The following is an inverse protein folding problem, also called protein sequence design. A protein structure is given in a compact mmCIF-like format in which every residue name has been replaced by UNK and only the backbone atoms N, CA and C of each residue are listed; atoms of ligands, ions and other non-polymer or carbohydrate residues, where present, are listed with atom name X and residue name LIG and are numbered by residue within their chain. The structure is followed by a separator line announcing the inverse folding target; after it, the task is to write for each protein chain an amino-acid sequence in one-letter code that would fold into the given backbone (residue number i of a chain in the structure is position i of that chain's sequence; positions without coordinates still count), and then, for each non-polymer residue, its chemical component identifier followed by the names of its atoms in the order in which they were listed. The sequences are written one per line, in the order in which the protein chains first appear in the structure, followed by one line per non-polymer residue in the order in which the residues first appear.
data_IF_746868541771
#
_entry.id   IF_746868541771
#
_cell.length_a   1.000
_cell.length_b   1.000
_cell.length_c   1.000
_cell.angle_alpha   90.00
_cell.angle_beta   90.00
_cell.angle_gamma   90.00
#
_symmetry.space_group_name_H-M   'P 1'
#
loop_
_entity.id
_entity.type
_entity.pdbx_description
1 polymer ?
#
# COMPACT_ATOMS: atom_id res chain seq x y z
N UNK A 1 -9.62 -58.66 -44.19
CA UNK A 1 -8.24 -57.79 -44.13
C UNK A 1 -8.58 -56.42 -44.47
N UNK A 2 -8.84 -55.82 -45.36
CA UNK A 2 -8.57 -54.13 -45.45
C UNK A 2 -9.70 -53.63 -44.45
N UNK A 3 -11.12 -53.94 -44.13
CA UNK A 3 -11.89 -53.30 -43.34
C UNK A 3 -11.58 -53.07 -41.80
N UNK A 4 -10.73 -54.02 -41.35
CA UNK A 4 -9.84 -54.57 -40.23
C UNK A 4 -9.52 -53.55 -39.83
N UNK A 5 -8.10 -53.55 -40.40
CA UNK A 5 -6.83 -52.27 -40.63
C UNK A 5 -7.76 -51.35 -40.19
N UNK A 6 -8.35 -50.52 -41.55
CA UNK A 6 -9.40 -49.19 -41.40
C UNK A 6 -10.15 -49.23 -39.86
N UNK A 7 -10.57 -50.47 -39.32
CA UNK A 7 -11.24 -49.93 -37.64
C UNK A 7 -10.28 -49.76 -36.89
N UNK A 8 -9.04 -50.85 -36.97
CA UNK A 8 -7.58 -50.33 -35.83
C UNK A 8 -6.83 -48.80 -36.09
N UNK A 9 -7.04 -48.37 -37.44
CA UNK A 9 -6.65 -46.92 -37.59
C UNK A 9 -7.35 -46.33 -37.35
N UNK A 10 -8.45 -46.11 -37.30
CA UNK A 10 -9.43 -45.17 -36.59
C UNK A 10 -9.53 -45.26 -35.65
N UNK A 11 -9.61 -46.46 -34.45
CA UNK A 11 -9.49 -46.70 -33.16
C UNK A 11 -8.03 -45.37 -32.81
N UNK A 12 -7.16 -45.84 -33.44
CA UNK A 12 -5.96 -45.39 -32.75
C UNK A 12 -6.14 -43.99 -33.32
N UNK A 13 -6.11 -43.16 -34.05
CA UNK A 13 -6.02 -41.91 -34.21
C UNK A 13 -7.37 -41.10 -33.00
N UNK A 14 -8.56 -42.16 -32.67
CA UNK A 14 -9.37 -41.30 -31.71
C UNK A 14 -8.87 -41.52 -30.48
N UNK A 15 -8.17 -42.47 -30.21
CA UNK A 15 -7.27 -42.60 -28.88
C UNK A 15 -6.28 -41.68 -29.17
N UNK A 16 -5.28 -41.25 -30.14
CA UNK A 16 -4.12 -40.03 -29.97
C UNK A 16 -4.98 -38.58 -30.07
N UNK A 17 -6.13 -38.34 -30.50
CA UNK A 17 -7.00 -36.95 -30.01
C UNK A 17 -7.20 -36.72 -28.32
N UNK A 18 -7.26 -37.75 -27.87
CA UNK A 18 -7.92 -37.77 -25.95
C UNK A 18 -6.78 -36.99 -25.20
N UNK A 19 -5.37 -37.64 -25.71
CA UNK A 19 -4.30 -37.25 -25.05
C UNK A 19 -2.96 -36.40 -26.18
N UNK A 20 -3.94 -35.21 -26.69
CA UNK A 20 -3.20 -34.02 -27.31
C UNK A 20 -4.05 -33.07 -25.74
N UNK A 21 -3.48 -32.67 -24.61
CA UNK A 21 -3.13 -31.63 -24.39
C UNK A 21 -3.86 -30.64 -23.77
N UNK A 22 -4.39 -31.24 -22.63
CA UNK A 22 -4.94 -30.18 -21.25
C UNK A 22 -3.30 -29.32 -20.99
N UNK A 23 -3.20 -28.05 -21.94
CA UNK A 23 -2.45 -26.92 -21.57
C UNK A 23 -3.31 -26.51 -20.89
N UNK A 24 -3.09 -26.19 -18.89
CA UNK A 24 -3.14 -25.76 -18.01
C UNK A 24 -2.38 -24.50 -18.59
N UNK A 25 -3.72 -23.67 -19.31
CA UNK A 25 -2.91 -22.04 -19.02
C UNK A 25 -3.25 -21.75 -17.32
N UNK A 26 -1.91 -21.69 -16.99
CA UNK A 26 -1.48 -21.08 -15.63
C UNK A 26 -1.54 -19.79 -16.15
N UNK A 27 -2.69 -19.08 -15.65
CA UNK A 27 -2.41 -17.71 -15.73
C UNK A 27 -1.48 -17.12 -15.42
N UNK A 28 -0.64 -16.34 -16.08
CA UNK A 28 0.63 -15.36 -15.68
C UNK A 28 0.82 -15.03 -14.63
N UNK A 29 1.26 -15.24 -13.78
CA UNK A 29 1.05 -14.44 -12.47
C UNK A 29 1.36 -13.06 -12.24
N UNK A 30 0.33 -12.02 -11.91
CA UNK A 30 0.41 -10.69 -11.90
C UNK A 30 1.48 -10.49 -10.74
N UNK A 31 2.94 -9.60 -11.20
CA UNK A 31 3.94 -9.07 -10.63
C UNK A 31 3.30 -7.44 -9.92
N UNK A 32 3.27 -7.00 -9.12
CA UNK A 32 3.56 -5.98 -8.43
C UNK A 32 4.31 -5.48 -7.76
N UNK A 33 5.11 -4.27 -8.32
CA UNK A 33 6.13 -4.03 -6.89
C UNK A 33 5.31 -2.28 -5.97
N UNK A 34 6.16 -2.66 -4.55
CA UNK A 34 5.57 -1.83 -3.57
C UNK A 34 6.38 -1.04 -2.97
N UNK A 35 6.42 0.23 -2.89
CA UNK A 35 7.74 1.14 -2.15
C UNK A 35 6.99 1.97 -1.39
N UNK A 36 8.18 1.83 -0.04
CA UNK A 36 7.81 2.05 0.40
C UNK A 36 9.09 2.88 1.50
N UNK A 37 9.04 4.07 2.01
CA UNK A 37 10.87 5.26 2.15
C UNK A 37 10.56 4.64 3.78
N UNK A 38 10.38 3.65 4.57
CA UNK A 38 10.87 3.42 5.98
C UNK A 38 11.60 2.46 5.80
N UNK A 39 12.25 2.39 6.64
CA UNK A 39 13.56 1.45 7.06
C UNK A 39 12.87 0.50 7.13
N UNK A 40 13.68 -0.81 6.88
CA UNK A 40 13.26 -2.32 6.90
C UNK A 40 12.53 -2.58 8.47
N UNK A 41 13.14 -2.17 9.96
CA UNK A 41 12.87 -2.71 11.30
C UNK A 41 11.49 -1.92 11.82
N UNK A 42 11.18 -0.66 10.63
CA UNK A 42 9.99 0.19 10.75
C UNK A 42 8.66 -0.96 11.09
N UNK A 43 7.95 -0.33 12.00
CA UNK A 43 6.77 -0.97 12.22
C UNK A 43 5.45 -0.81 10.76
N UNK A 44 5.76 0.17 10.09
CA UNK A 44 5.45 -0.06 8.81
C UNK A 44 5.32 -0.45 7.20
N UNK A 45 6.63 -0.40 7.55
CA UNK A 45 7.57 -1.37 6.65
C UNK A 45 7.17 -2.90 6.76
N UNK A 46 7.10 -3.52 7.96
CA UNK A 46 6.81 -4.76 8.42
C UNK A 46 5.60 -4.74 8.01
N UNK A 47 4.51 -4.04 7.91
CA UNK A 47 2.97 -4.07 7.79
C UNK A 47 2.83 -4.12 6.48
N UNK A 48 3.63 -3.28 5.95
CA UNK A 48 3.49 -3.63 4.33
C UNK A 48 3.84 -5.04 3.73
N UNK A 49 5.03 -5.23 4.17
CA UNK A 49 5.72 -6.71 4.06
C UNK A 49 4.32 -7.62 4.13
N UNK A 50 4.09 -7.98 5.63
CA UNK A 50 2.48 -8.33 5.99
C UNK A 50 1.76 -8.45 5.02
N UNK A 51 1.34 -7.23 4.48
CA UNK A 51 -0.07 -7.38 3.27
C UNK A 51 0.46 -7.94 2.46
N UNK A 52 2.09 -7.31 1.80
CA UNK A 52 1.99 -8.28 0.36
C UNK A 52 1.94 -9.91 0.75
N UNK A 53 2.39 -10.37 1.66
CA UNK A 53 2.27 -11.89 2.03
C UNK A 53 0.71 -12.30 2.16
N UNK A 54 -0.21 -11.45 2.57
CA UNK A 54 -1.43 -12.21 2.64
C UNK A 54 -2.10 -11.56 1.32
N UNK A 55 -1.72 -10.35 0.40
CA UNK A 55 -2.58 -10.90 -1.04
C UNK A 55 -1.69 -11.86 -1.77
N UNK A 56 -0.78 -12.45 -1.76
CA UNK A 56 0.08 -13.52 -2.25
C UNK A 56 -0.56 -14.63 -1.58
N UNK A 57 -1.41 -14.90 -0.15
CA UNK A 57 -1.74 -15.68 0.10
C UNK A 57 -3.19 -16.25 -0.46
N UNK A 58 -3.73 -15.10 -0.12
CA UNK A 58 -5.39 -15.19 -0.85
C UNK A 58 -5.60 -15.34 -2.47
N UNK A 59 -4.57 -14.84 -3.09
CA UNK A 59 -4.99 -14.89 -4.39
C UNK A 59 -3.97 -16.46 -4.68
N UNK A 60 -3.56 -17.21 -4.01
CA UNK A 60 -3.07 -18.15 -4.14
C UNK A 60 -1.72 -18.33 -5.49
N UNK A 61 -0.95 -17.28 -5.01
CA UNK A 61 -0.05 -17.02 -5.80
C UNK A 61 -0.44 -16.44 -7.00
N UNK A 62 -1.43 -16.15 -7.32
CA UNK A 62 -1.99 -15.08 -8.79
C UNK A 62 -1.08 -14.06 -8.70
N UNK A 63 -1.60 -13.45 -7.51
CA UNK A 63 -0.79 -11.96 -7.32
C UNK A 63 0.64 -12.01 -6.82
N UNK A 64 1.58 -11.33 -6.97
CA UNK A 64 2.92 -11.38 -6.17
C UNK A 64 3.42 -10.28 -6.26
N UNK A 65 3.79 -9.39 -5.22
CA UNK A 65 4.28 -8.18 -4.76
C UNK A 65 5.72 -8.16 -4.21
N UNK A 66 6.41 -7.62 -5.12
CA UNK A 66 7.75 -7.34 -4.77
C UNK A 66 7.83 -5.73 -3.72
N UNK A 67 8.45 -6.12 -2.86
CA UNK A 67 8.31 -5.08 -1.54
C UNK A 67 9.82 -4.92 -1.58
N UNK A 68 9.62 -3.43 -1.54
CA UNK A 68 10.91 -1.94 -1.77
C UNK A 68 10.92 -1.32 -0.44
N UNK A 69 11.44 -1.51 0.52
CA UNK A 69 11.71 -0.85 1.98
C UNK A 69 12.76 0.29 1.51
N UNK A 70 12.93 1.21 2.42
CA UNK A 70 14.05 2.08 2.80
C UNK A 70 14.50 3.23 1.61
N UNK A 71 13.79 3.88 1.09
CA UNK A 71 13.43 5.03 -0.17
C UNK A 71 14.48 4.11 -1.41
N UNK A 72 14.38 2.74 -1.50
CA UNK A 72 15.09 2.46 -3.13
C UNK A 72 14.64 2.38 -4.18
N UNK A 73 13.33 2.67 -3.99
CA UNK A 73 12.44 3.55 -5.58
C UNK A 73 12.08 4.72 -4.84
N UNK A 74 11.60 5.17 -4.15
CA UNK A 74 11.66 6.80 -4.37
C UNK A 74 11.58 7.22 -3.13
N UNK A 75 12.17 8.50 -2.64
CA UNK A 75 11.65 9.24 -1.56
C UNK A 75 10.11 9.62 -0.85
N UNK A 76 10.47 9.77 0.53
CA UNK A 76 9.09 9.91 1.25
C UNK A 76 8.27 10.45 0.58
N UNK A 77 8.57 11.86 -0.13
CA UNK A 77 7.65 13.42 -0.48
C UNK A 77 7.46 12.85 -1.80
N UNK A 78 8.20 11.85 -2.23
CA UNK A 78 7.75 11.21 -4.05
C UNK A 78 6.78 10.22 -3.92
N UNK A 79 6.37 9.54 -3.17
CA UNK A 79 5.97 7.85 -3.18
C UNK A 79 4.83 8.01 -4.16
N UNK A 80 3.70 9.02 -3.90
CA UNK A 80 2.54 9.33 -4.58
C UNK A 80 2.92 9.37 -6.24
N UNK A 81 3.91 10.80 -6.33
CA UNK A 81 4.21 10.95 -7.67
C UNK A 81 4.58 9.76 -8.34
N UNK A 82 5.50 9.22 -7.74
CA UNK A 82 5.99 7.56 -8.15
C UNK A 82 5.04 6.24 -8.54
N UNK A 83 3.42 6.48 -8.14
CA UNK A 83 2.72 5.54 -8.47
C UNK A 83 1.73 5.86 -9.65
N UNK A 84 1.85 7.34 -9.70
CA UNK A 84 1.35 8.34 -10.82
C UNK A 84 1.83 8.18 -11.91
N UNK A 85 3.10 8.10 -12.04
CA UNK A 85 4.66 8.23 -12.98
C UNK A 85 4.68 6.48 -13.31
N UNK A 86 4.07 5.73 -12.64
CA UNK A 86 4.70 4.30 -12.83
C UNK A 86 5.84 3.85 -12.81
N UNK A 87 6.43 4.27 -11.66
CA UNK A 87 7.84 4.06 -10.89
C UNK A 87 7.69 3.20 -10.28
N UNK A 88 6.60 3.10 -9.17
CA UNK A 88 6.08 1.52 -8.60
C UNK A 88 4.40 1.12 -8.99
N UNK A 89 4.13 0.12 -8.58
CA UNK A 89 2.70 0.03 -8.38
C UNK A 89 1.90 0.35 -6.78
N UNK A 90 2.85 0.39 -6.36
CA UNK A 90 2.28 0.20 -5.10
C UNK A 90 2.80 0.85 -4.35
N UNK A 91 2.84 2.57 -3.60
CA UNK A 91 3.02 3.53 -2.86
C UNK A 91 2.77 3.46 -1.57
N UNK A 92 3.73 3.49 -0.26
CA UNK A 92 2.99 4.03 1.04
C UNK A 92 3.31 5.68 1.12
N UNK A 93 2.36 6.27 0.74
CA UNK A 93 2.30 7.65 0.98
C UNK A 93 1.83 8.36 2.32
N UNK A 94 2.54 9.59 3.30
CA UNK A 94 1.92 9.94 4.35
C UNK A 94 1.72 10.92 3.30
N UNK A 95 0.13 11.58 3.10
CA UNK A 95 -0.60 12.60 2.60
C UNK A 95 0.51 13.99 2.79
N UNK A 96 0.62 13.77 4.11
CA UNK A 96 0.84 15.39 5.09
C UNK A 96 1.90 15.66 4.24
N UNK A 97 2.89 14.84 3.90
CA UNK A 97 4.31 15.42 3.16
C UNK A 97 3.90 15.96 1.71
N UNK A 98 2.95 16.04 1.33
CA UNK A 98 2.94 16.86 -0.06
C UNK A 98 1.54 18.10 0.53
N UNK A 99 1.83 19.29 0.86
CA UNK A 99 1.46 20.13 1.76
C UNK A 99 0.33 20.85 0.42
N UNK A 100 -0.93 20.89 0.91
CA UNK A 100 -2.04 21.54 -0.18
C UNK A 100 -2.84 20.57 -1.31
N UNK A 101 -2.12 19.19 -1.74
CA UNK A 101 -2.76 18.35 -2.73
C UNK A 101 -3.50 17.59 -2.12
N UNK A 102 -4.00 16.93 -0.81
CA UNK A 102 -5.39 16.11 -0.40
C UNK A 102 -5.69 17.47 0.74
N UNK A 103 -7.03 18.24 0.49
CA UNK A 103 -7.27 19.00 0.91
C UNK A 103 -8.58 18.56 2.34
N UNK A 104 -8.98 17.38 1.54
CA UNK A 104 -10.20 16.88 2.06
C UNK A 104 -9.83 16.14 3.30
N UNK A 105 -8.35 15.46 2.84
CA UNK A 105 -7.78 14.19 3.09
C UNK A 105 -7.38 15.07 4.74
N UNK A 106 -7.13 16.11 4.72
CA UNK A 106 -6.06 16.55 5.56
C UNK A 106 -6.55 17.41 6.81
N UNK A 107 -7.78 17.11 7.03
CA UNK A 107 -9.04 17.54 7.78
C UNK A 107 -8.60 16.58 8.97
N UNK A 108 -8.12 15.12 8.75
CA UNK A 108 -8.36 14.38 9.70
C UNK A 108 -6.39 14.93 10.46
N UNK A 109 -5.44 15.30 9.84
CA UNK A 109 -4.53 15.74 10.33
C UNK A 109 -4.78 17.12 11.48
N UNK A 110 -5.92 17.83 11.70
CA UNK A 110 -6.06 18.83 12.51
C UNK A 110 -6.36 17.87 14.04
N UNK A 111 -5.79 19.13 14.32
CA UNK A 111 -6.23 18.53 16.21
C UNK A 111 -7.65 18.21 16.90
N UNK A 112 -8.13 17.28 16.43
CA UNK A 112 -9.66 16.49 16.59
C UNK A 112 -9.74 15.32 18.39
N UNK A 113 -8.54 15.32 18.74
CA UNK A 113 -8.93 14.64 20.02
C UNK A 113 -8.70 13.33 19.45
N UNK A 114 -8.17 12.55 18.97
CA UNK A 114 -8.56 11.46 18.47
C UNK A 114 -8.02 9.99 19.91
N UNK A 115 -8.32 9.52 20.65
CA UNK A 115 -8.35 8.67 21.47
C UNK A 115 -7.00 7.60 21.01
N UNK A 116 -6.83 7.18 19.95
CA UNK A 116 -6.13 5.94 19.70
C UNK A 116 -5.87 5.93 18.08
N UNK A 117 -4.86 5.45 17.56
CA UNK A 117 -4.61 5.27 15.97
C UNK A 117 -5.64 4.26 15.40
N UNK A 118 -5.87 3.29 16.40
CA UNK A 118 -7.76 2.84 15.81
C UNK A 118 -9.05 3.89 15.30
N UNK A 119 -8.89 4.57 16.24
CA UNK A 119 -10.07 5.87 15.91
C UNK A 119 -9.76 6.84 14.86
N UNK A 120 -8.55 6.83 14.85
CA UNK A 120 -8.22 7.93 13.81
C UNK A 120 -8.38 7.46 12.24
N UNK A 121 -7.70 6.04 12.47
CA UNK A 121 -7.88 4.74 11.25
C UNK A 121 -9.36 4.75 10.54
N UNK A 122 -10.32 4.45 11.62
CA UNK A 122 -11.80 4.65 11.60
C UNK A 122 -12.41 6.11 10.98
N UNK A 123 -11.89 7.04 11.22
CA UNK A 123 -12.11 8.36 11.21
C UNK A 123 -11.55 8.62 9.50
N UNK A 124 -10.49 8.32 9.51
CA UNK A 124 -9.52 8.79 7.71
C UNK A 124 -10.60 7.71 7.03
N UNK A 125 -11.12 6.33 7.11
CA UNK A 125 -11.96 5.67 6.26
C UNK A 125 -13.10 6.03 6.11
N UNK A 126 -13.74 6.48 7.28
CA UNK A 126 -15.35 7.17 6.89
C UNK A 126 -14.93 8.85 6.28
N UNK A 127 -14.28 9.25 6.51
CA UNK A 127 -13.40 10.62 5.98
C UNK A 127 -13.85 10.26 4.20
N UNK A 128 -12.54 9.27 3.93
CA UNK A 128 -12.80 8.81 2.16
C UNK A 128 -13.81 8.52 2.08
N UNK A 129 -14.78 7.46 2.83
CA UNK A 129 -15.56 6.85 2.02
C UNK A 129 -16.67 7.77 1.85
N UNK A 130 -17.25 8.53 2.76
CA UNK A 130 -17.98 9.81 2.44
C UNK A 130 -17.76 10.77 1.23
N UNK A 131 -16.73 10.81 1.51
CA UNK A 131 -16.05 12.33 0.42
C UNK A 131 -15.69 11.75 -0.81
N UNK A 132 -15.12 10.64 -1.07
CA UNK A 132 -14.34 10.21 -2.36
C UNK A 132 -13.77 11.45 -3.08
N UNK A 133 -13.11 11.97 -2.37
CA UNK A 133 -11.67 12.90 -2.55
C UNK A 133 -11.26 12.70 -3.88
N UNK A 134 -11.18 13.86 -4.88
CA UNK A 134 -11.21 13.66 -6.50
C UNK A 134 -9.29 13.88 -6.43
N UNK A 135 -8.67 14.37 -5.06
CA UNK A 135 -7.28 14.18 -5.05
C UNK A 135 -6.81 13.05 -5.17
N UNK A 136 -7.53 12.09 -4.70
CA UNK A 136 -7.17 10.38 -4.88
C UNK A 136 -7.78 9.83 -6.37
N UNK A 137 -8.74 10.72 -7.04
CA UNK A 137 -9.33 9.71 -8.07
C UNK A 137 -8.65 8.99 -9.15
N UNK A 138 -7.09 9.30 -9.40
CA UNK A 138 -5.67 9.02 -10.49
C UNK A 138 -5.00 7.95 -9.59
N UNK A 139 -5.30 6.77 -8.51
CA UNK A 139 -5.15 5.61 -7.99
C UNK A 139 -6.23 5.48 -7.72
N UNK A 140 -6.15 4.12 -7.02
CA UNK A 140 -6.50 2.54 -6.28
C UNK A 140 -6.05 3.16 -4.77
N UNK A 141 -7.02 3.55 -4.07
CA UNK A 141 -6.56 3.49 -2.44
C UNK A 141 -6.55 2.02 -1.83
N UNK A 142 -6.00 1.44 -1.72
CA UNK A 142 -5.76 0.10 -0.90
C UNK A 142 -5.69 -0.16 0.64
N UNK A 143 -5.76 0.90 1.27
CA UNK A 143 -5.55 1.14 2.48
C UNK A 143 -5.61 2.33 3.53
N UNK A 144 -6.11 2.86 4.04
CA UNK A 144 -5.78 3.92 4.89
C UNK A 144 -5.48 3.77 6.15
N UNK A 145 -4.36 4.19 6.89
CA UNK A 145 -4.34 4.33 8.50
C UNK A 145 -3.83 5.86 8.96
N UNK A 146 -4.16 5.60 10.02
CA UNK A 146 -3.49 7.36 10.75
C UNK A 146 -2.86 6.61 11.92
N UNK A 147 -1.83 7.77 12.83
CA UNK A 147 -1.36 7.54 13.61
C UNK A 147 -2.23 7.83 15.17
N UNK A 148 -1.88 7.50 16.09
CA UNK A 148 -2.83 7.60 17.69
C UNK A 148 -2.13 8.95 17.44
N UNK A 149 -2.55 9.56 18.89
CA UNK A 149 -2.08 10.94 19.58
C UNK A 149 -0.82 11.70 19.47
N UNK A 150 -0.43 12.49 19.22
CA UNK A 150 1.26 13.24 18.87
C UNK A 150 1.54 13.17 20.23
N UNK A 151 2.64 12.77 20.61
CA UNK A 151 3.11 12.84 21.47
C UNK A 151 4.70 13.41 21.70
N UNK A 152 4.61 14.85 22.67
CA UNK A 152 6.20 15.64 22.43
C UNK A 152 7.23 14.43 23.00
N UNK A 153 8.02 14.40 21.51
CA UNK A 153 9.54 13.61 22.14
C UNK A 153 10.59 15.03 21.91
N UNK A 154 11.67 14.99 23.20
CA UNK A 154 12.45 15.82 22.72
C UNK A 154 13.77 15.42 23.51
N UNK A 155 15.21 15.49 22.87
CA UNK A 155 16.13 15.20 23.79
C UNK A 155 16.77 16.44 24.73
N UNK A 156 17.03 15.83 25.37
CA UNK A 156 17.91 15.95 26.87
C UNK A 156 16.91 17.30 27.76
N UNK A 157 15.60 18.07 27.43
CA UNK A 157 14.85 18.30 27.53
C UNK A 157 13.66 17.99 28.29
N UNK A 158 13.00 18.05 29.03
CA UNK A 158 11.69 17.51 29.57
C UNK A 158 10.83 18.47 29.43
N UNK A 159 9.35 18.30 28.91
CA UNK A 159 7.99 19.37 28.88
C UNK A 159 7.17 18.52 29.42
N UNK A 160 7.20 19.66 30.63
CA UNK A 160 5.84 19.04 31.65
C UNK A 160 5.04 20.40 31.83
N UNK A 161 5.11 21.49 31.04
CA UNK A 161 4.30 22.74 31.02
C UNK A 161 4.65 23.20 30.32
N UNK A 162 3.85 24.60 29.62
CA UNK A 162 3.66 24.95 28.09
C UNK A 162 4.94 25.94 28.21
N UNK A 163 5.23 26.49 29.28
CA UNK A 163 6.70 27.34 29.31
C UNK A 163 7.99 26.48 28.85
N UNK A 164 7.56 25.56 29.32
CA UNK A 164 9.27 24.45 28.70
C UNK A 164 9.55 24.06 27.33
N UNK A 165 8.03 24.58 26.37
CA UNK A 165 8.16 24.54 24.97
C UNK A 165 9.13 25.83 24.56
N UNK A 166 9.01 26.77 25.26
CA UNK A 166 9.43 28.58 24.84
C UNK A 166 10.85 28.05 24.14
N UNK A 167 11.55 28.11 23.20
CA UNK A 167 12.58 28.16 22.47
C UNK A 167 12.63 26.86 22.01
N UNK A 168 12.22 25.86 21.90
CA UNK A 168 12.76 24.29 21.62
C UNK A 168 12.11 24.84 20.08
N UNK A 169 12.71 23.87 18.92
CA UNK A 169 12.62 23.27 17.67
C UNK A 169 11.70 22.01 17.66
N UNK A 170 10.83 22.10 17.49
CA UNK A 170 10.37 20.76 17.04
C UNK A 170 10.01 20.24 15.33
N UNK A 171 10.42 18.90 14.87
CA UNK A 171 10.00 18.69 14.04
C UNK A 171 8.47 18.08 13.87
N UNK A 172 7.77 19.05 12.85
CA UNK A 172 6.50 18.67 12.66
C UNK A 172 6.50 18.27 10.87
N UNK A 173 5.21 17.79 10.54
CA UNK A 173 4.68 17.83 9.23
C UNK A 173 3.08 18.03 8.69
N UNK A 174 2.75 18.27 7.50
CA UNK A 174 1.67 19.04 7.16
C UNK A 174 1.09 19.84 8.30
N UNK A 175 -0.06 20.17 8.85
CA UNK A 175 -0.73 21.32 9.53
C UNK A 175 0.00 21.81 11.07
N UNK A 176 0.91 20.62 11.38
CA UNK A 176 1.30 20.45 12.52
C UNK A 176 2.70 21.04 12.56
N UNK A 177 3.28 21.07 11.03
CA UNK A 177 4.62 22.35 11.06
C UNK A 177 3.92 23.59 11.01
N UNK A 178 3.00 24.41 10.75
CA UNK A 178 2.42 25.48 10.70
C UNK A 178 2.22 26.14 12.06
N UNK A 179 2.48 25.16 13.04
CA UNK A 179 1.60 25.27 14.64
C UNK A 179 3.39 25.43 15.64
N UNK A 180 4.43 24.51 15.00
CA UNK A 180 5.72 24.27 15.46
C UNK A 180 6.55 24.98 15.12
#
# INVERSE_FOLDING_TARGET
MKKSALFFLIVFIGVVCITTGHSEVQAETVKLTYSCFFPPTHIQSQLAESWCREVEKRTNGAVRVEYYAGQTLTKASQCYDGVLEGISDIGFSVLAYTRGRFPVMSVVDLPLGYTSGRVATEVISKVYDKFRPKELGNIKVMYLHAHGPGLVHTRGKAVRKLEDMKGLKFRGHGTSAEVT
#
